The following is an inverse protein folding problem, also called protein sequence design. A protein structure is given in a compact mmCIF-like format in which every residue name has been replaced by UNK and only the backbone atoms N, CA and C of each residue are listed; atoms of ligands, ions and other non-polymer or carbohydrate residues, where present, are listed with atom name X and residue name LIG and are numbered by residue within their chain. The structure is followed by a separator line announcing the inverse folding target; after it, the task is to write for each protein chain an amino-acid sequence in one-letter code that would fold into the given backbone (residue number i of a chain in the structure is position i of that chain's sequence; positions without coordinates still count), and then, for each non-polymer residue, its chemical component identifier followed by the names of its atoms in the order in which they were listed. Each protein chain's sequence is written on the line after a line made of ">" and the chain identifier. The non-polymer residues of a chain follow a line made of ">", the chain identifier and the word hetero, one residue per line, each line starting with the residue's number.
data_IF_782936690605
#
_entry.id   IF_782936690605
#
_cell.length_a   1.000
_cell.length_b   1.000
_cell.length_c   1.000
_cell.angle_alpha   90.00
_cell.angle_beta   90.00
_cell.angle_gamma   90.00
#
_symmetry.space_group_name_H-M   'P 1'
#
loop_
_entity.id
_entity.type
_entity.pdbx_description
1 polymer ?
#
# COMPACT_ATOMS: atom_id res chain seq x y z
N UNK A 1 -21.83 -59.93 -13.37
CA UNK A 1 -20.68 -59.41 -12.20
C UNK A 1 -20.16 -58.51 -12.53
N UNK A 2 -21.45 -57.00 -12.77
CA UNK A 2 -20.61 -55.80 -13.13
C UNK A 2 -20.03 -54.92 -11.82
N UNK A 3 -19.12 -54.91 -11.57
CA UNK A 3 -18.42 -54.05 -10.38
C UNK A 3 -18.47 -52.39 -10.70
N UNK A 4 -19.43 -51.93 -10.18
CA UNK A 4 -18.89 -50.09 -10.14
C UNK A 4 -17.94 -49.83 -9.83
N UNK A 5 -17.05 -48.71 -10.33
CA UNK A 5 -16.13 -48.52 -9.63
C UNK A 5 -16.72 -47.43 -8.31
N UNK A 6 -16.15 -47.66 -6.97
CA UNK A 6 -16.72 -46.36 -6.16
C UNK A 6 -16.33 -44.85 -6.36
N UNK A 7 -17.39 -43.99 -6.10
CA UNK A 7 -17.10 -42.88 -5.97
C UNK A 7 -15.98 -43.02 -5.17
N UNK A 8 -14.87 -41.92 -5.39
CA UNK A 8 -13.92 -41.22 -4.25
C UNK A 8 -14.65 -39.82 -4.34
N UNK A 9 -14.73 -39.94 -2.83
CA UNK A 9 -15.03 -38.34 -2.12
C UNK A 9 -14.21 -37.17 -2.66
N UNK A 10 -14.63 -36.82 -3.68
CA UNK A 10 -13.61 -35.64 -4.62
C UNK A 10 -13.39 -34.82 -3.29
N UNK A 11 -12.00 -34.65 -2.58
CA UNK A 11 -11.40 -33.92 -1.70
C UNK A 11 -11.39 -32.34 -1.84
N UNK A 12 -12.38 -32.03 -2.22
CA UNK A 12 -12.48 -30.25 -2.94
C UNK A 12 -12.41 -29.71 -1.01
N UNK A 13 -10.77 -29.75 -0.33
CA UNK A 13 -10.72 -28.68 0.39
C UNK A 13 -10.34 -27.04 -0.02
N UNK A 14 -11.66 -27.02 0.12
CA UNK A 14 -11.81 -25.13 -0.23
C UNK A 14 -10.17 -24.22 0.00
N UNK A 15 -9.61 -24.09 -0.17
CA UNK A 15 -8.62 -23.52 -0.08
C UNK A 15 -9.58 -21.62 1.12
N UNK A 16 -8.65 -21.70 2.23
CA UNK A 16 -9.30 -20.79 2.24
C UNK A 16 -9.33 -19.08 1.58
N UNK A 17 -9.59 -17.74 1.57
CA UNK A 17 -9.07 -17.33 0.74
C UNK A 17 -8.47 -16.33 1.69
N UNK A 18 -7.59 -15.87 0.98
CA UNK A 18 -6.38 -15.14 2.02
C UNK A 18 -6.87 -14.09 3.02
N UNK A 19 -7.92 -13.54 3.03
CA UNK A 19 -8.91 -12.57 3.29
C UNK A 19 -9.10 -13.41 5.22
N UNK A 20 -9.53 -14.57 4.54
CA UNK A 20 -10.19 -15.38 6.04
C UNK A 20 -8.87 -16.55 6.60
N UNK A 21 -7.75 -16.60 5.78
CA UNK A 21 -6.63 -16.65 6.07
C UNK A 21 -6.29 -15.72 7.65
N UNK A 22 -5.79 -14.44 7.34
CA UNK A 22 -5.56 -13.56 8.08
C UNK A 22 -6.55 -13.40 9.41
N UNK A 23 -7.46 -13.38 8.38
CA UNK A 23 -8.82 -13.32 10.14
C UNK A 23 -8.24 -14.04 11.45
N UNK A 24 -8.02 -15.17 10.77
CA UNK A 24 -7.90 -16.48 11.84
C UNK A 24 -6.50 -16.44 12.52
N UNK A 25 -5.36 -15.95 11.30
CA UNK A 25 -4.10 -15.91 11.95
C UNK A 25 -3.96 -14.59 13.10
N UNK A 26 -4.84 -13.40 12.38
CA UNK A 26 -4.70 -12.21 13.56
C UNK A 26 -5.36 -12.29 14.69
N UNK A 27 -6.67 -13.57 14.69
CA UNK A 27 -7.30 -13.38 15.97
C UNK A 27 -6.49 -14.28 16.62
N UNK A 28 -5.85 -15.63 16.33
CA UNK A 28 -5.01 -15.96 16.94
C UNK A 28 -3.99 -15.42 17.72
N UNK A 29 -2.98 -14.56 16.83
CA UNK A 29 -2.22 -13.66 17.71
C UNK A 29 -2.60 -12.66 18.91
N UNK A 30 -3.86 -12.11 18.64
CA UNK A 30 -4.21 -10.99 19.05
C UNK A 30 -5.32 -11.82 20.43
N UNK A 31 -5.02 -13.16 20.91
CA UNK A 31 -5.99 -14.02 21.46
C UNK A 31 -4.56 -14.29 22.42
N UNK A 32 -3.17 -14.44 22.22
CA UNK A 32 -1.76 -14.75 22.41
C UNK A 32 -1.38 -12.90 23.24
N UNK A 33 -1.56 -11.95 22.32
CA UNK A 33 -0.58 -10.68 22.49
C UNK A 33 -1.33 -10.02 23.60
N UNK A 34 -2.85 -9.88 23.38
CA UNK A 34 -3.81 -9.41 24.17
C UNK A 34 -4.79 -10.43 24.44
N UNK A 35 -4.89 -10.98 25.66
CA UNK A 35 -6.19 -11.88 25.87
C UNK A 35 -6.85 -11.07 26.67
N UNK A 36 -6.56 -10.22 27.62
CA UNK A 36 -8.12 -9.16 28.07
C UNK A 36 -8.62 -7.89 26.97
N UNK A 37 -8.55 -8.22 26.05
CA UNK A 37 -8.84 -7.16 24.79
C UNK A 37 -10.57 -7.10 24.94
N UNK A 38 -10.75 -5.97 24.75
CA UNK A 38 -12.26 -6.01 24.38
C UNK A 38 -12.85 -5.85 22.18
N UNK A 39 -13.64 -6.69 22.21
CA UNK A 39 -13.50 -7.40 20.85
C UNK A 39 -14.93 -6.33 20.65
N UNK A 40 -14.52 -5.32 19.22
CA UNK A 40 -15.72 -4.57 19.00
C UNK A 40 -16.46 -5.38 18.04
N UNK A 41 -17.81 -5.14 18.39
CA UNK A 41 -19.11 -5.97 17.08
C UNK A 41 -18.86 -7.17 17.11
N UNK A 42 -18.78 -7.99 18.25
CA UNK A 42 -18.36 -9.28 18.76
C UNK A 42 -17.53 -9.86 17.19
N UNK A 43 -16.32 -9.37 16.78
CA UNK A 43 -15.29 -9.69 15.90
C UNK A 43 -13.92 -9.70 16.74
N UNK A 44 -13.32 -10.90 16.70
CA UNK A 44 -12.33 -11.36 17.77
C UNK A 44 -10.92 -10.67 17.04
N UNK A 45 -11.10 -10.28 15.27
CA UNK A 45 -10.00 -9.56 15.20
C UNK A 45 -10.48 -7.82 14.89
N UNK A 46 -11.04 -7.55 15.77
CA UNK A 46 -11.42 -6.30 16.12
C UNK A 46 -11.25 -5.61 17.39
N UNK A 47 -10.32 -4.42 17.59
CA UNK A 47 -10.38 -4.18 19.36
C UNK A 47 -11.42 -2.85 19.22
N UNK A 48 -11.72 -2.75 20.49
CA UNK A 48 -12.60 -1.49 20.68
C UNK A 48 -11.83 -0.06 20.03
N UNK A 49 -12.53 1.07 19.28
CA UNK A 49 -11.55 1.82 18.61
C UNK A 49 -10.91 2.76 19.45
N UNK A 50 -11.24 2.81 20.88
CA UNK A 50 -10.27 3.69 21.83
C UNK A 50 -8.96 2.52 21.80
N UNK A 51 -8.82 1.29 21.91
CA UNK A 51 -7.67 0.38 21.92
C UNK A 51 -7.06 0.43 20.87
N UNK A 52 -7.48 1.40 19.47
CA UNK A 52 -6.54 1.04 18.15
C UNK A 52 -5.31 0.73 18.47
N UNK A 53 -4.31 1.86 19.15
CA UNK A 53 -2.81 1.58 19.18
C UNK A 53 -2.55 0.26 19.48
N UNK A 54 -3.48 -0.57 20.06
CA UNK A 54 -2.42 -1.90 20.77
C UNK A 54 -2.53 -2.93 19.48
N UNK A 55 -3.17 -2.55 18.36
CA UNK A 55 -2.76 -3.03 16.99
C UNK A 55 -1.33 -2.68 15.90
N UNK A 56 -1.14 -1.69 16.80
CA UNK A 56 0.49 -1.24 16.20
C UNK A 56 1.63 -1.83 17.03
N UNK A 57 2.61 -2.28 16.72
CA UNK A 57 3.89 -2.61 17.29
C UNK A 57 4.33 -1.78 18.52
N UNK A 58 4.69 -2.83 19.49
CA UNK A 58 5.02 -2.10 20.77
C UNK A 58 5.88 -0.14 20.61
N UNK A 59 6.82 -0.82 19.64
CA UNK A 59 7.86 0.20 19.70
C UNK A 59 7.77 1.45 18.93
N UNK A 60 6.29 1.32 18.37
CA UNK A 60 5.77 2.57 17.46
C UNK A 60 4.81 3.11 17.62
N UNK A 61 4.08 2.34 18.99
CA UNK A 61 2.72 2.94 19.59
C UNK A 61 2.51 4.73 19.80
N UNK A 62 3.53 5.01 20.95
CA UNK A 62 4.17 6.52 20.96
C UNK A 62 4.38 7.33 19.82
N UNK A 63 5.19 7.10 19.11
CA UNK A 63 5.72 7.51 17.91
C UNK A 63 4.83 7.40 16.98
N UNK A 64 3.88 6.61 16.10
CA UNK A 64 2.83 6.67 15.49
C UNK A 64 1.96 8.19 15.54
N UNK A 65 1.57 8.07 17.10
CA UNK A 65 0.57 8.54 18.00
C UNK A 65 0.74 9.98 17.60
N UNK A 66 2.26 10.13 18.21
CA UNK A 66 2.71 11.72 17.87
C UNK A 66 3.35 12.05 16.62
N UNK A 67 3.36 11.59 15.59
CA UNK A 67 4.20 11.56 14.51
C UNK A 67 2.33 12.06 13.84
N UNK A 68 1.18 11.67 13.58
CA UNK A 68 0.40 11.59 13.27
C UNK A 68 -0.62 12.95 14.31
N UNK A 69 -0.06 13.21 15.26
CA UNK A 69 -0.56 14.24 16.09
C UNK A 69 0.03 15.53 15.26
N UNK A 70 1.14 15.02 15.08
CA UNK A 70 2.17 16.70 14.68
C UNK A 70 1.99 16.69 13.13
N UNK A 71 1.80 16.01 12.58
CA UNK A 71 1.03 15.89 10.65
C UNK A 71 -0.29 16.21 10.67
N UNK A 72 -0.96 16.02 11.43
CA UNK A 72 -2.52 15.90 11.12
C UNK A 72 -2.59 14.97 10.81
N UNK A 73 -2.57 13.81 10.81
CA UNK A 73 -2.90 12.71 9.93
C UNK A 73 -4.14 12.03 10.21
N UNK A 74 -5.63 11.73 9.47
CA UNK A 74 -6.33 10.97 9.96
C UNK A 74 -5.96 9.33 9.72
N UNK A 75 -7.07 9.00 11.16
CA UNK A 75 -6.48 7.45 11.08
C UNK A 75 -7.72 6.92 10.41
N UNK A 76 -7.68 5.80 9.77
CA UNK A 76 -8.62 5.63 9.11
C UNK A 76 -10.03 4.88 9.73
N UNK A 77 -11.10 4.53 9.13
CA UNK A 77 -12.66 4.51 9.97
C UNK A 77 -12.33 2.97 10.51
N UNK A 78 -11.47 1.82 9.93
CA UNK A 78 -11.14 0.63 10.65
C UNK A 78 -9.77 0.67 11.16
N UNK A 79 -9.06 1.91 11.64
CA UNK A 79 -8.24 1.66 12.16
C UNK A 79 -7.82 0.62 13.41
N UNK A 80 -9.43 0.09 13.81
CA UNK A 80 -9.56 -0.77 14.74
C UNK A 80 -9.61 -1.98 14.36
N UNK A 81 -9.36 -2.43 12.93
CA UNK A 81 -9.57 -3.94 12.46
C UNK A 81 -7.68 -4.50 12.15
N UNK A 82 -7.67 -5.73 12.72
CA UNK A 82 -6.59 -5.65 12.60
C UNK A 82 -5.82 -6.46 11.10
N UNK A 83 -6.82 -6.14 10.32
CA UNK A 83 -6.47 -6.51 8.66
C UNK A 83 -6.39 -4.95 8.35
N UNK A 84 -6.17 -3.96 9.00
CA UNK A 84 -5.90 -2.65 8.78
C UNK A 84 -4.42 -2.50 7.67
N UNK A 85 -4.68 -2.08 6.31
CA UNK A 85 -3.43 -2.19 5.81
C UNK A 85 -2.68 -0.53 6.14
N UNK A 86 -3.57 0.53 6.66
CA UNK A 86 -2.76 1.19 7.58
C UNK A 86 -2.18 1.18 8.44
N UNK A 87 -2.61 0.18 9.54
CA UNK A 87 -1.63 -0.48 10.46
C UNK A 87 -0.62 -1.34 9.99
N UNK A 88 -1.17 -2.08 8.65
CA UNK A 88 0.03 -3.04 8.36
C UNK A 88 1.15 -2.57 7.88
N UNK A 89 0.63 -1.08 7.02
CA UNK A 89 1.86 -0.21 6.36
C UNK A 89 2.77 0.64 7.35
N UNK A 90 2.01 0.94 9.03
CA UNK A 90 2.95 1.85 9.78
C UNK A 90 3.45 0.60 10.19
N UNK A 91 3.36 -0.78 10.62
CA UNK A 91 4.06 -1.87 11.42
C UNK A 91 5.41 -1.97 10.92
N UNK A 92 5.38 -2.11 9.29
CA UNK A 92 6.34 -2.64 8.73
C UNK A 92 7.35 -1.47 8.20
N UNK A 93 6.72 -0.03 8.24
CA UNK A 93 8.01 0.89 7.26
C UNK A 93 8.01 2.18 8.69
N UNK A 94 7.11 2.32 9.65
CA UNK A 94 7.84 3.12 10.69
C UNK A 94 9.00 3.13 11.98
N UNK A 95 9.32 1.69 11.91
CA UNK A 95 10.74 1.16 12.30
C UNK A 95 11.60 1.72 11.83
N UNK A 96 11.85 1.80 10.70
CA UNK A 96 12.13 2.77 9.23
C UNK A 96 12.88 3.74 9.49
N UNK A 97 11.95 4.52 9.91
CA UNK A 97 12.01 6.05 9.45
C UNK A 97 13.14 7.06 9.85
N UNK A 98 13.59 5.96 10.99
CA UNK A 98 15.31 6.44 11.85
C UNK A 98 16.06 5.78 10.81
N UNK A 99 16.00 4.86 10.41
CA UNK A 99 17.33 4.06 10.05
C UNK A 99 17.33 3.94 8.49
N UNK A 100 18.40 5.24 7.99
CA UNK A 100 18.59 5.11 6.78
C UNK A 100 19.32 4.15 5.87
N UNK A 101 19.92 3.28 6.50
CA UNK A 101 20.87 2.32 6.21
C UNK A 101 19.84 0.90 6.10
N UNK A 102 19.19 0.89 6.48
CA UNK A 102 18.04 0.05 6.61
C UNK A 102 16.93 -0.35 4.84
N UNK A 103 16.40 1.03 5.56
CA UNK A 103 15.95 1.76 4.28
C UNK A 103 15.97 1.97 2.83
N UNK A 104 17.21 2.03 2.87
CA UNK A 104 18.25 2.38 1.65
C UNK A 104 18.30 0.79 1.07
N UNK A 105 18.90 -0.24 1.55
CA UNK A 105 18.84 -1.77 1.23
C UNK A 105 17.61 -2.01 0.84
N UNK A 106 16.45 -1.68 1.38
CA UNK A 106 14.81 -2.12 1.31
C UNK A 106 14.70 -1.40 -0.75
N UNK A 107 14.94 -0.42 -0.16
CA UNK A 107 14.50 0.97 -1.61
C UNK A 107 15.16 0.15 -2.63
N UNK A 108 16.61 -0.02 -2.10
CA UNK A 108 17.74 -0.97 -3.20
C UNK A 108 17.08 -2.08 -3.89
N UNK A 109 16.80 -3.05 -3.07
CA UNK A 109 16.01 -4.33 -3.77
C UNK A 109 14.82 -3.70 -4.02
N UNK A 110 13.70 -3.26 -3.86
CA UNK A 110 12.32 -2.62 -4.49
C UNK A 110 12.80 -2.21 -5.85
N UNK A 111 13.33 -1.74 -5.95
CA UNK A 111 13.42 -0.84 -7.16
C UNK A 111 14.38 -1.52 -8.25
N UNK A 112 15.72 -3.11 -7.77
CA UNK A 112 16.24 -3.43 -8.43
C UNK A 112 17.57 -2.37 -8.76
N UNK A 113 17.92 -1.39 -7.82
CA UNK A 113 18.70 -0.36 -8.07
C UNK A 113 20.08 -0.95 -6.53
N UNK A 114 21.40 0.16 -6.53
CA UNK A 114 22.41 -0.27 -5.63
C UNK A 114 21.77 0.77 -4.95
N UNK A 115 21.83 0.14 -3.55
CA UNK A 115 21.07 0.82 -2.54
C UNK A 115 21.42 2.78 -2.20
N UNK A 116 20.58 3.05 -2.46
CA UNK A 116 20.47 4.70 -2.39
C UNK A 116 20.58 5.33 -1.16
N UNK A 117 21.17 6.78 -1.52
CA UNK A 117 21.52 7.64 -0.32
C UNK A 117 20.32 8.21 0.20
N UNK A 118 19.34 7.58 1.28
CA UNK A 118 18.42 7.93 2.13
C UNK A 118 18.37 9.84 2.21
N UNK A 119 17.13 10.28 1.91
CA UNK A 119 17.16 12.17 2.71
C UNK A 119 16.10 12.16 3.48
N UNK A 120 15.80 12.93 4.44
CA UNK A 120 14.81 13.02 5.39
C UNK A 120 13.84 13.25 4.20
N UNK A 121 12.40 12.79 4.53
CA UNK A 121 11.35 13.70 3.91
C UNK A 121 10.92 14.71 4.25
N UNK A 122 11.01 14.66 6.15
CA UNK A 122 10.16 15.67 6.64
C UNK A 122 11.42 15.05 8.39
N UNK A 123 10.64 16.20 9.47
CA UNK A 123 11.21 15.96 10.56
C UNK A 123 10.61 15.01 11.28
N UNK A 124 10.92 13.73 12.57
CA UNK A 124 10.09 12.84 13.26
C UNK A 124 9.67 13.69 14.35
N UNK A 125 8.81 13.22 15.48
CA UNK A 125 7.86 13.33 16.49
C UNK A 125 9.13 14.28 17.68
N UNK A 126 10.20 13.96 17.72
CA UNK A 126 11.25 14.93 18.38
C UNK A 126 12.04 15.44 17.58
N UNK A 127 11.52 16.13 16.45
CA UNK A 127 12.41 17.29 15.64
C UNK A 127 13.63 16.49 15.20
N UNK A 128 14.01 15.16 15.04
CA UNK A 128 14.85 14.56 13.94
C UNK A 128 14.87 14.22 12.92
N UNK A 129 15.85 14.00 11.79
CA UNK A 129 15.50 13.35 10.66
C UNK A 129 14.22 12.34 10.51
N UNK A 130 13.26 11.92 9.81
CA UNK A 130 12.41 11.16 9.39
C UNK A 130 12.48 10.93 7.91
N UNK A 131 12.82 9.70 7.33
CA UNK A 131 13.04 9.04 6.11
C UNK A 131 11.58 8.44 5.80
N UNK A 132 10.61 8.05 6.42
CA UNK A 132 9.35 7.42 5.74
C UNK A 132 8.32 8.77 6.60
N UNK A 133 7.78 9.11 5.35
CA UNK A 133 6.69 10.22 4.87
C UNK A 133 5.50 9.23 4.97
N UNK A 134 4.33 9.21 6.23
CA UNK A 134 3.03 8.74 6.11
C UNK A 134 1.74 9.61 5.45
N UNK A 135 1.13 8.81 4.57
CA UNK A 135 -0.37 9.45 4.09
C UNK A 135 -0.15 10.77 3.44
N UNK A 136 0.99 10.64 2.72
CA UNK A 136 1.67 11.58 1.52
C UNK A 136 0.67 12.43 0.91
N UNK A 137 0.26 13.64 0.77
CA UNK A 137 -0.49 14.42 -0.13
C UNK A 137 0.18 15.09 -0.93
N UNK A 138 1.23 14.60 -1.52
CA UNK A 138 2.76 15.88 -2.38
C UNK A 138 3.10 17.09 -1.41
N UNK A 139 3.35 16.92 -0.26
CA UNK A 139 3.65 18.19 0.71
C UNK A 139 2.93 19.24 1.07
N UNK A 140 1.51 18.90 0.87
CA UNK A 140 0.01 19.80 1.17
C UNK A 140 0.29 20.76 -0.11
N UNK A 141 0.84 20.51 -1.29
CA UNK A 141 0.30 21.29 -2.79
C UNK A 141 -0.71 20.56 -3.49
N UNK A 142 -1.30 21.13 -3.69
CA UNK A 142 -2.51 20.97 -4.58
C UNK A 142 -2.26 20.19 -5.92
N UNK A 143 -1.28 18.97 -6.55
CA UNK A 143 -0.96 18.71 -7.43
C UNK A 143 -2.41 17.85 -8.54
N UNK A 144 -3.21 17.83 -7.91
CA UNK A 144 -4.71 16.80 -8.66
C UNK A 144 -5.75 17.73 -8.17
N UNK A 145 -5.65 18.71 -7.79
CA UNK A 145 -6.96 20.32 -7.91
C UNK A 145 -7.95 19.38 -7.12
N UNK A 146 -7.62 18.60 -5.82
CA UNK A 146 -8.23 17.73 -4.89
C UNK A 146 -8.95 18.99 -3.79
N UNK A 147 -8.18 20.48 -3.57
CA UNK A 147 -8.38 21.54 -2.36
C UNK A 147 -10.24 21.62 -2.90
N UNK A 148 -10.61 21.82 -1.76
CA UNK A 148 -12.00 22.54 -1.66
C UNK A 148 -11.98 24.17 -1.48
N UNK A 149 -11.98 24.60 -1.89
CA UNK A 149 -12.39 26.32 -1.73
C UNK A 149 -11.36 26.84 -0.89
N UNK A 150 -9.71 26.37 -1.67
CA UNK A 150 -8.50 26.58 -1.50
C UNK A 150 -7.96 26.19 -0.02
N UNK A 151 -9.11 25.33 0.75
CA UNK A 151 -8.32 24.37 2.06
C UNK A 151 -7.67 24.07 1.84
N UNK A 152 -6.54 23.76 2.99
CA UNK A 152 -5.14 23.00 2.60
C UNK A 152 -5.72 21.61 2.47
N UNK A 153 -5.05 20.49 1.81
CA UNK A 153 -5.12 19.19 1.67
C UNK A 153 -5.01 18.48 2.97
N UNK A 154 -5.82 17.61 3.21
CA UNK A 154 -5.56 16.83 5.06
C UNK A 154 -5.06 15.42 4.43
N UNK A 155 -3.99 14.96 5.16
CA UNK A 155 -3.58 13.55 5.04
C UNK A 155 -4.61 12.26 5.34
N UNK A 156 -4.58 11.79 4.86
CA UNK A 156 -5.60 10.39 4.82
C UNK A 156 -7.05 11.03 5.00
N UNK A 157 -7.38 11.83 4.33
CA UNK A 157 -8.72 12.11 4.78
C UNK A 157 -9.36 13.23 3.28
N UNK A 158 -10.10 12.56 2.53
CA UNK A 158 -10.60 13.70 1.76
C UNK A 158 -9.87 14.14 -0.04
N UNK A 159 -8.64 13.51 0.13
CA UNK A 159 -7.93 13.72 -0.59
C UNK A 159 -6.68 12.64 -0.95
N UNK A 160 -6.41 12.45 -2.15
CA UNK A 160 -5.48 11.28 -2.28
C UNK A 160 -4.23 11.79 -1.76
N UNK A 161 -3.45 10.43 -1.08
CA UNK A 161 -2.27 10.28 -0.15
C UNK A 161 -2.14 9.04 -0.48
N UNK A 162 -0.10 9.14 -0.31
CA UNK A 162 0.11 7.67 -0.90
C UNK A 162 0.43 7.01 0.47
N UNK A 163 0.23 5.65 0.46
CA UNK A 163 0.20 5.72 2.61
C UNK A 163 1.84 5.52 2.80
N UNK A 164 2.75 5.75 1.92
CA UNK A 164 4.04 5.97 2.53
C UNK A 164 4.81 6.62 1.56
N UNK A 165 5.58 7.50 1.99
CA UNK A 165 6.85 8.33 0.57
C UNK A 165 7.87 7.99 1.21
N UNK A 166 9.05 7.80 0.47
CA UNK A 166 10.27 7.98 0.92
C UNK A 166 10.80 9.00 -0.16
N UNK A 167 12.76 9.70 0.33
CA UNK A 167 13.15 10.62 -0.60
C UNK A 167 14.29 10.03 -0.21
N UNK A 168 15.08 10.30 -2.19
CA UNK A 168 16.97 9.47 -1.82
C UNK A 168 17.38 9.85 -3.16
N UNK A 169 18.58 9.78 -2.51
CA UNK A 169 19.69 10.42 -4.16
C UNK A 169 20.00 8.84 -4.61
N UNK A 170 20.07 9.00 -6.08
CA UNK A 170 20.54 8.03 -6.81
C UNK A 170 21.52 8.89 -7.53
N UNK A 171 22.56 8.05 -8.25
CA UNK A 171 24.09 9.00 -8.95
C UNK A 171 23.34 9.69 -10.47
N UNK A 172 21.90 9.56 -9.99
CA UNK A 172 21.06 10.42 -11.26
C UNK A 172 20.44 11.47 -10.69
N UNK A 173 20.67 11.77 -9.17
CA UNK A 173 19.94 12.93 -8.67
C UNK A 173 18.53 12.59 -7.56
N UNK A 174 17.90 13.52 -6.93
CA UNK A 174 17.02 13.66 -6.31
C UNK A 174 15.63 12.63 -6.88
N UNK A 175 14.94 11.21 -5.73
CA UNK A 175 14.27 10.76 -6.56
C UNK A 175 13.03 10.97 -4.87
N UNK A 176 11.87 10.52 -5.61
CA UNK A 176 10.66 10.37 -4.61
C UNK A 176 10.38 8.81 -5.01
N UNK A 177 10.12 8.07 -4.21
CA UNK A 177 9.07 7.23 -3.86
C UNK A 177 7.67 6.83 -3.25
N UNK A 178 6.68 7.39 -3.74
CA UNK A 178 5.15 7.25 -3.08
C UNK A 178 5.04 5.45 -3.12
N UNK A 179 4.27 5.18 -2.37
CA UNK A 179 4.19 3.91 -1.87
C UNK A 179 2.80 3.71 -1.73
N UNK A 180 1.64 2.94 -2.71
CA UNK A 180 0.57 2.60 -2.04
C UNK A 180 0.87 1.18 -1.23
N UNK A 181 0.40 0.69 -0.13
CA UNK A 181 0.10 -0.58 0.83
C UNK A 181 -1.18 -0.98 0.93
N UNK A 182 -1.12 -2.08 0.60
CA UNK A 182 -2.21 -2.78 0.54
C UNK A 182 -1.91 -4.40 1.24
N UNK A 183 -2.99 -5.01 1.92
CA UNK A 183 -2.90 -6.29 2.77
C UNK A 183 -4.21 -7.56 2.86
N UNK A 184 -5.34 -6.97 2.50
CA UNK A 184 -6.37 -7.86 2.42
C UNK A 184 -7.37 -7.12 1.66
N UNK A 185 -7.49 -6.47 0.85
CA UNK A 185 -8.55 -5.79 0.00
C UNK A 185 -8.70 -6.40 -1.17
N UNK A 186 -9.97 -6.45 -1.79
CA UNK A 186 -10.27 -7.15 -2.54
C UNK A 186 -11.72 -6.23 -3.35
N UNK A 187 -11.48 -6.01 -4.29
CA UNK A 187 -12.55 -5.11 -5.08
C UNK A 187 -13.10 -5.58 -6.19
N UNK A 188 -14.33 -5.43 -6.93
CA UNK A 188 -15.16 -5.89 -8.02
C UNK A 188 -16.36 -4.51 -8.10
N UNK A 189 -16.69 -3.78 -7.44
CA UNK A 189 -17.52 -2.68 -7.82
C UNK A 189 -16.85 -1.88 -7.93
N UNK A 190 -18.25 -0.76 -9.24
CA UNK A 190 -17.45 0.79 -9.26
C UNK A 190 -16.77 1.40 -7.95
N UNK A 191 -16.22 2.55 -8.22
CA UNK A 191 -16.83 3.57 -6.85
C UNK A 191 -17.94 4.44 -7.65
N UNK A 192 -18.24 5.17 -6.19
CA UNK A 192 -19.48 5.47 -6.16
C UNK A 192 -20.04 6.71 -7.59
N UNK A 193 -20.86 6.84 -8.28
CA UNK A 193 -20.97 8.01 -9.52
C UNK A 193 -21.10 9.12 -8.88
N UNK A 194 -21.75 9.28 -7.89
CA UNK A 194 -21.96 11.05 -7.32
C UNK A 194 -20.72 12.12 -7.05
N UNK A 195 -19.45 11.56 -7.35
CA UNK A 195 -18.17 12.21 -7.78
C UNK A 195 -18.07 12.14 -8.77
N UNK A 196 -18.13 11.56 -9.74
CA UNK A 196 -17.65 11.35 -11.46
C UNK A 196 -17.52 12.35 -11.89
N UNK A 197 -18.49 13.35 -12.15
CA UNK A 197 -18.53 14.74 -12.78
C UNK A 197 -17.53 15.67 -12.25
N UNK A 198 -17.01 15.39 -10.76
CA UNK A 198 -16.06 16.58 -10.05
C UNK A 198 -14.85 15.84 -10.08
N UNK A 199 -14.62 14.23 -10.17
CA UNK A 199 -13.47 13.42 -10.67
C UNK A 199 -12.96 13.62 -12.08
N UNK A 200 -14.25 13.95 -12.99
CA UNK A 200 -13.64 14.00 -14.41
C UNK A 200 -13.02 16.05 -14.30
N UNK A 201 -13.81 16.21 -13.71
CA UNK A 201 -12.94 17.76 -13.59
C UNK A 201 -11.77 17.99 -13.44
N UNK A 202 -11.60 17.32 -12.21
CA UNK A 202 -9.97 17.56 -11.96
C UNK A 202 -9.16 16.87 -12.26
N UNK A 203 -9.47 15.77 -13.03
CA UNK A 203 -8.20 14.86 -13.29
C UNK A 203 -8.29 14.81 -15.25
N UNK A 204 -9.28 15.16 -15.92
CA UNK A 204 -9.23 15.02 -17.56
C UNK A 204 -8.42 15.61 -18.05
N UNK A 205 -7.82 16.91 -17.43
CA UNK A 205 -6.68 17.34 -18.26
C UNK A 205 -5.45 17.38 -17.89
N UNK A 206 -5.03 16.20 -16.78
CA UNK A 206 -3.65 15.63 -16.07
C UNK A 206 -3.66 14.26 -15.82
N UNK A 207 -4.96 13.40 -16.68
CA UNK A 207 -4.50 11.99 -16.66
C UNK A 207 -3.79 11.37 -17.77
N UNK A 208 -4.00 11.82 -18.77
CA UNK A 208 -3.16 11.28 -20.31
C UNK A 208 -2.23 12.05 -20.54
N UNK A 209 -1.41 11.49 -21.55
CA UNK A 209 -0.25 12.17 -22.34
C UNK A 209 -0.69 13.20 -23.09
N UNK A 210 -0.09 14.64 -23.46
CA UNK A 210 1.20 14.48 -22.81
C UNK A 210 1.49 15.59 -21.29
N UNK A 211 0.04 15.85 -20.78
CA UNK A 211 0.24 16.37 -19.33
C UNK A 211 0.00 15.33 -18.42
N UNK A 212 -0.38 13.84 -18.63
CA UNK A 212 -0.74 12.94 -17.73
C UNK A 212 0.50 11.69 -17.78
N UNK A 213 0.30 10.74 -17.07
CA UNK A 213 1.03 9.35 -17.11
C UNK A 213 0.55 8.17 -17.95
N UNK A 214 -0.41 8.34 -18.21
CA UNK A 214 -1.26 7.07 -19.32
C UNK A 214 -0.99 7.56 -20.74
N UNK A 215 -0.73 6.43 -21.40
CA UNK A 215 -0.54 6.70 -22.89
C UNK A 215 -2.21 6.80 -23.36
N UNK A 216 -2.30 8.28 -24.55
CA UNK A 216 -3.09 8.49 -24.31
C UNK A 216 -3.91 7.52 -25.68
N UNK A 217 -5.24 6.51 -25.36
CA UNK A 217 -6.26 5.50 -26.05
C UNK A 217 -7.18 6.01 -26.64
N UNK A 218 -7.49 6.17 -27.37
CA UNK A 218 -8.87 6.47 -28.16
C UNK A 218 -10.22 5.57 -27.82
N UNK A 219 -10.08 4.50 -27.17
CA UNK A 219 -10.95 3.21 -26.47
C UNK A 219 -11.54 3.35 -25.34
N UNK A 220 -10.13 4.19 -24.50
CA UNK A 220 -10.51 4.61 -23.25
C UNK A 220 -10.78 6.05 -22.60
N UNK A 221 -11.55 5.77 -21.75
CA UNK A 221 -12.08 7.04 -21.12
C UNK A 221 -11.60 6.68 -19.52
N UNK A 222 -11.24 8.52 -18.71
CA UNK A 222 -11.05 8.48 -17.62
C UNK A 222 -12.28 7.50 -16.86
N UNK A 223 -13.49 7.64 -16.67
CA UNK A 223 -14.70 6.54 -16.42
C UNK A 223 -14.17 5.72 -16.31
N UNK A 224 -13.06 4.58 -17.42
CA UNK A 224 -13.15 3.17 -17.30
C UNK A 224 -11.97 3.02 -16.25
N UNK A 225 -11.19 4.23 -15.43
CA UNK A 225 -10.46 3.87 -14.71
C UNK A 225 -11.25 3.72 -13.14
N UNK A 226 -13.00 4.34 -12.98
CA UNK A 226 -13.31 4.51 -11.97
C UNK A 226 -13.93 3.23 -11.06
N UNK A 227 -12.65 2.51 -10.90
CA UNK A 227 -13.18 1.16 -10.54
C UNK A 227 -11.66 0.18 -9.83
N UNK A 228 -11.61 -0.02 -8.80
CA UNK A 228 -11.02 0.24 -7.72
C UNK A 228 -10.03 -1.28 -8.22
N UNK A 229 -8.49 -1.65 -7.94
CA UNK A 229 -7.60 -0.81 -8.05
C UNK A 229 -7.13 0.33 -8.64
N UNK A 230 -7.84 0.08 -9.97
CA UNK A 230 -7.65 1.32 -10.86
C UNK A 230 -7.68 2.61 -10.60
N UNK A 231 -8.95 3.45 -10.10
CA UNK A 231 -9.35 3.96 -9.37
C UNK A 231 -7.90 4.93 -8.71
N UNK A 232 -7.25 4.07 -7.87
CA UNK A 232 -6.26 4.25 -6.67
C UNK A 232 -4.99 4.64 -7.09
N UNK A 233 -4.49 3.64 -8.63
CA UNK A 233 -3.39 3.49 -8.95
C UNK A 233 -2.88 5.10 -9.77
N UNK A 234 -4.48 5.15 -10.53
CA UNK A 234 -4.70 6.10 -11.21
C UNK A 234 -4.30 7.46 -10.55
N UNK A 235 -4.58 7.79 -9.44
CA UNK A 235 -4.74 8.96 -8.40
C UNK A 235 -3.41 8.71 -8.29
N UNK A 236 -2.46 7.88 -7.88
CA UNK A 236 -1.37 8.03 -7.06
C UNK A 236 0.17 8.05 -8.23
N UNK A 237 -0.23 7.74 -9.38
CA UNK A 237 0.15 7.60 -10.61
C UNK A 237 0.39 9.38 -11.15
N UNK A 238 -0.63 9.64 -11.29
CA UNK A 238 -1.08 11.51 -11.32
C UNK A 238 -0.07 12.52 -10.55
N UNK A 239 -0.09 11.75 -9.18
CA UNK A 239 0.58 12.63 -7.95
C UNK A 239 2.00 12.50 -8.15
N UNK A 240 2.35 11.73 -8.67
CA UNK A 240 4.08 11.45 -8.80
C UNK A 240 4.13 11.74 -10.20
N UNK A 241 3.87 11.71 -11.52
CA UNK A 241 3.85 12.17 -12.61
C UNK A 241 3.90 13.99 -12.53
N UNK A 242 2.67 14.87 -11.66
CA UNK A 242 2.88 16.15 -11.53
C UNK A 242 3.76 16.89 -10.12
N UNK A 243 4.16 16.29 -9.59
CA UNK A 243 5.34 16.02 -8.60
C UNK A 243 7.16 16.53 -9.13
N UNK A 244 6.72 15.25 -10.15
CA UNK A 244 7.96 14.96 -11.07
C UNK A 244 7.94 16.20 -11.89
N UNK A 245 6.80 16.86 -12.95
CA UNK A 245 7.10 17.78 -14.11
C UNK A 245 6.84 19.13 -12.63
N UNK A 246 6.81 19.54 -11.71
CA UNK A 246 6.61 20.43 -10.60
C UNK A 246 8.22 20.60 -9.93
N UNK A 247 8.99 19.39 -10.55
CA UNK A 247 10.59 19.53 -9.79
C UNK A 247 10.21 19.53 -8.03
N UNK A 248 9.48 19.12 -7.39
CA UNK A 248 9.02 18.80 -6.14
C UNK A 248 10.52 18.84 -5.34
N UNK A 249 10.93 19.40 -4.85
CA UNK A 249 12.23 19.40 -3.83
C UNK A 249 13.23 19.31 -4.69
N UNK A 250 13.59 19.72 -5.95
CA UNK A 250 14.24 19.67 -7.13
C UNK A 250 14.56 17.63 -7.21
N UNK A 251 12.75 17.38 -7.05
CA UNK A 251 13.11 15.70 -7.68
C UNK A 251 13.40 15.40 -9.51
N UNK A 252 14.45 14.69 -9.31
CA UNK A 252 13.81 14.35 -11.02
C UNK A 252 13.30 13.15 -11.20
N UNK A 253 13.06 12.34 -10.39
CA UNK A 253 12.07 11.23 -10.53
C UNK A 253 11.04 10.94 -9.51
N UNK A 254 9.84 10.69 -10.05
CA UNK A 254 9.02 10.45 -9.05
C UNK A 254 8.33 9.02 -9.39
N UNK A 255 8.30 8.51 -8.46
CA UNK A 255 7.77 7.06 -8.89
C UNK A 255 7.01 6.23 -7.88
N UNK A 256 5.88 5.17 -8.59
CA UNK A 256 4.85 4.84 -7.38
C UNK A 256 5.38 3.16 -7.27
N UNK A 257 5.40 2.68 -6.11
CA UNK A 257 5.85 1.55 -5.37
C UNK A 257 4.40 1.08 -4.95
N UNK A 258 3.63 0.07 -5.44
CA UNK A 258 2.74 -0.81 -4.77
C UNK A 258 3.08 -1.87 -3.71
N UNK A 259 2.75 -1.78 -3.21
CA UNK A 259 2.97 -3.22 -2.34
C UNK A 259 1.65 -4.23 -1.63
N UNK A 260 2.18 -5.57 -1.91
CA UNK A 260 0.88 -5.66 -1.05
C UNK A 260 1.12 -7.47 -0.42
N UNK A 261 0.62 -8.44 -0.17
CA UNK A 261 1.09 -9.69 0.17
C UNK A 261 1.03 -10.57 -1.44
N UNK A 262 1.70 -11.77 -1.26
CA UNK A 262 1.77 -12.37 -2.49
C UNK A 262 0.26 -13.52 -2.50
N UNK A 263 -0.22 -13.81 -1.31
CA UNK A 263 -1.71 -14.33 -1.12
C UNK A 263 -2.71 -13.37 -1.48
N UNK A 264 -2.43 -11.97 -2.03
CA UNK A 264 -3.95 -11.70 -2.09
C UNK A 264 -3.92 -11.53 -3.51
N UNK A 265 -4.63 -12.64 -3.84
CA UNK A 265 -4.64 -12.88 -5.68
C UNK A 265 -5.93 -12.03 -6.05
N UNK A 266 -6.89 -11.98 -4.63
CA UNK A 266 -8.35 -11.23 -4.98
C UNK A 266 -8.20 -9.61 -5.38
N UNK A 267 -7.11 -9.27 -5.13
CA UNK A 267 -6.70 -7.67 -5.36
C UNK A 267 -6.05 -7.67 -6.67
N UNK A 268 -5.53 -8.71 -7.48
CA UNK A 268 -4.64 -8.52 -9.02
C UNK A 268 -5.91 -8.59 -9.98
N UNK A 269 -7.74 -8.78 -9.75
CA UNK A 269 -8.31 -8.71 -10.79
C UNK A 269 -8.32 -7.07 -11.24
N UNK A 270 -8.65 -7.45 -12.61
CA UNK A 270 -9.01 -6.57 -13.42
C UNK A 270 -11.06 -6.10 -13.50
N UNK A 271 -11.00 -4.87 -12.29
CA UNK A 271 -12.22 -5.10 -12.38
C UNK A 271 -13.12 -4.32 -13.26
N UNK A 272 -12.69 -3.34 -13.80
CA UNK A 272 -13.10 -2.21 -15.23
C UNK A 272 -13.24 -3.20 -15.93
N UNK A 273 -14.64 -3.49 -16.69
CA UNK A 273 -14.83 -3.79 -17.61
C UNK A 273 -14.13 -3.69 -19.51
N UNK A 274 -14.00 -2.45 -19.68
CA UNK A 274 -13.42 -2.02 -20.33
C UNK A 274 -12.32 -2.13 -20.58
N UNK A 275 -11.19 -2.06 -19.34
CA UNK A 275 -9.79 -2.57 -19.46
C UNK A 275 -9.77 -4.55 -19.12
N UNK A 276 -10.86 -4.99 -18.71
CA UNK A 276 -10.96 -6.64 -18.87
C UNK A 276 -10.72 -6.95 -20.81
N UNK A 277 -11.35 -6.26 -21.13
CA UNK A 277 -11.38 -6.03 -22.62
C UNK A 277 -10.09 -6.22 -23.23
N UNK A 278 -9.97 -4.98 -22.94
CA UNK A 278 -8.48 -4.53 -23.47
C UNK A 278 -7.14 -5.38 -22.72
N UNK A 279 -7.40 -5.89 -21.62
CA UNK A 279 -6.11 -6.92 -20.71
C UNK A 279 -6.59 -8.17 -20.57
N UNK A 280 -7.34 -8.87 -21.67
CA UNK A 280 -7.77 -9.90 -21.21
C UNK A 280 -6.80 -10.94 -20.63
N UNK A 281 -7.43 -11.67 -19.52
CA UNK A 281 -6.62 -12.73 -18.92
C UNK A 281 -4.63 -12.03 -18.31
N UNK A 282 -4.70 -11.08 -18.08
CA UNK A 282 -3.94 -9.95 -17.33
C UNK A 282 -4.10 -9.69 -15.79
N UNK A 283 -2.67 -9.86 -15.29
CA UNK A 283 -2.93 -9.39 -14.31
C UNK A 283 -3.00 -7.88 -14.20
N UNK A 284 -4.16 -7.10 -13.20
CA UNK A 284 -4.23 -5.77 -12.25
C UNK A 284 -3.49 -5.08 -12.64
N UNK A 285 -1.90 -5.16 -12.41
CA UNK A 285 -0.47 -4.50 -12.29
C UNK A 285 -0.21 -4.10 -13.34
N UNK A 286 0.20 -5.37 -13.91
CA UNK A 286 0.79 -5.45 -15.58
C UNK A 286 0.08 -4.87 -16.15
N UNK A 287 -1.68 -5.18 -16.55
CA UNK A 287 -2.00 -4.64 -17.57
C UNK A 287 -2.50 -2.98 -17.07
N UNK A 288 -2.09 -2.16 -15.68
CA UNK A 288 -1.77 -0.57 -15.29
C UNK A 288 -0.64 -0.34 -16.24
N UNK A 289 0.39 -1.12 -15.85
CA UNK A 289 1.84 -0.77 -16.17
C UNK A 289 1.71 -0.18 -17.64
N UNK A 290 1.48 -1.82 -18.31
CA UNK A 290 1.40 -1.84 -19.86
C UNK A 290 0.44 0.01 -20.43
N UNK A 291 -0.58 0.69 -19.64
CA UNK A 291 -1.06 1.62 -20.19
C UNK A 291 -0.14 3.05 -19.88
N UNK A 292 0.94 2.65 -19.40
CA UNK A 292 1.66 4.22 -18.34
C UNK A 292 2.36 4.75 -19.98
N UNK A 293 3.13 5.85 -19.87
CA UNK A 293 3.87 6.40 -20.87
C UNK A 293 5.56 5.84 -20.27
N UNK A 294 5.78 5.62 -18.93
CA UNK A 294 7.04 5.36 -18.65
C UNK A 294 6.75 3.74 -17.73
N UNK A 295 6.28 2.83 -18.53
CA UNK A 295 6.55 1.63 -17.24
C UNK A 295 7.12 1.46 -16.36
N UNK A 296 8.03 1.49 -16.05
CA UNK A 296 9.34 1.50 -14.90
C UNK A 296 8.90 2.48 -13.96
N UNK A 297 8.29 3.48 -13.90
CA UNK A 297 7.33 5.01 -13.13
C UNK A 297 6.42 4.29 -12.18
N UNK A 298 5.94 3.04 -12.18
CA UNK A 298 5.49 1.87 -11.37
C UNK A 298 6.17 0.45 -10.97
N UNK A 299 6.15 0.21 -9.90
CA UNK A 299 6.75 -1.37 -9.81
C UNK A 299 5.70 -1.80 -8.49
N UNK A 300 5.44 -2.78 -8.59
CA UNK A 300 4.87 -4.04 -7.36
C UNK A 300 5.97 -4.47 -7.23
N UNK A 301 5.61 -4.91 -5.89
CA UNK A 301 6.42 -6.10 -4.71
C UNK A 301 4.99 -6.61 -4.07
N UNK A 302 5.82 -8.12 -3.97
CA UNK A 302 5.46 -8.22 -2.50
C UNK A 302 5.95 -8.19 -0.96
N UNK A 303 4.91 -8.17 -0.16
CA UNK A 303 5.39 -7.86 0.87
C UNK A 303 6.76 -8.75 1.67
N UNK A 304 6.11 -9.94 0.82
CA UNK A 304 7.12 -11.57 1.44
C UNK A 304 8.89 -10.83 0.64
N UNK A 305 8.44 -10.88 -0.56
CA UNK A 305 10.06 -10.44 -1.55
C UNK A 305 10.98 -9.28 -0.64
N UNK A 306 10.47 -8.16 -0.61
CA UNK A 306 10.36 -7.09 0.10
C UNK A 306 11.16 -6.88 1.16
N UNK A 307 10.74 -7.71 2.10
CA UNK A 307 10.61 -7.97 3.75
C UNK A 307 11.77 -8.72 4.16
N UNK A 308 11.19 -10.01 3.77
CA UNK A 308 12.16 -11.50 4.48
C UNK A 308 13.39 -11.44 4.25
N UNK A 309 14.40 -10.39 2.89
CA UNK A 309 15.19 -10.68 3.45
C UNK A 309 16.19 -10.13 4.36
N UNK A 310 15.42 -8.65 4.38
CA UNK A 310 15.76 -7.82 5.72
C UNK A 310 15.41 -8.67 7.06
N UNK A 311 14.06 -8.97 7.16
CA UNK A 311 13.98 -9.92 8.56
C UNK A 311 14.55 -10.46 8.84
N UNK A 312 15.33 -11.35 7.90
CA UNK A 312 16.02 -12.52 8.14
C UNK A 312 17.43 -12.44 8.48
N UNK A 313 17.95 -11.05 8.25
CA UNK A 313 19.33 -10.57 8.15
C UNK A 313 19.40 -9.97 9.87
N UNK A 314 17.73 -9.57 9.59
CA UNK A 314 17.97 -8.71 11.47
C UNK A 314 18.03 -9.68 12.70
N UNK A 315 17.44 -11.16 12.20
CA UNK A 315 17.70 -11.89 13.14
C UNK A 315 16.10 -11.98 14.21
N UNK A 316 16.64 -13.26 14.91
CA UNK A 316 14.69 -12.99 16.25
C UNK A 316 14.88 -12.21 17.36
N UNK A 317 16.34 -11.87 17.75
CA UNK A 317 16.09 -10.77 18.62
C UNK A 317 16.05 -9.83 18.30
N UNK A 318 16.01 -8.93 16.92
CA UNK A 318 15.84 -7.98 16.22
C UNK A 318 13.96 -7.65 17.08
N UNK A 319 13.70 -6.96 17.92
CA UNK A 319 12.39 -6.53 17.73
C UNK A 319 11.28 -6.15 17.03
N UNK A 320 11.91 -5.86 15.84
CA UNK A 320 11.03 -5.48 14.82
C UNK A 320 10.53 -7.09 13.83
N UNK A 321 12.14 -7.25 13.68
CA UNK A 321 11.97 -8.58 12.76
C UNK A 321 10.89 -9.79 13.60
N UNK A 322 11.32 -10.09 15.15
CA UNK A 322 10.26 -10.70 15.97
C UNK A 322 8.95 -10.20 15.68
N UNK A 323 8.87 -9.12 15.96
CA UNK A 323 7.35 -9.01 15.87
C UNK A 323 6.62 -8.94 14.76
N UNK A 324 7.41 -9.05 13.62
CA UNK A 324 6.52 -8.96 11.87
C UNK A 324 6.32 -10.12 12.06
N UNK A 325 6.92 -11.13 12.35
CA UNK A 325 7.22 -12.67 11.80
C UNK A 325 6.03 -13.50 12.50
N UNK A 326 6.17 -12.98 14.00
CA UNK A 326 4.98 -13.25 14.73
C UNK A 326 3.68 -13.08 14.68
N UNK A 327 3.21 -12.06 13.75
CA UNK A 327 2.01 -11.44 13.99
C UNK A 327 1.38 -11.32 12.13
N UNK A 328 2.37 -11.40 11.67
CA UNK A 328 2.03 -11.56 9.90
C UNK A 328 2.35 -13.03 9.38
N UNK A 329 2.24 -14.01 9.54
CA UNK A 329 2.28 -15.25 9.73
C UNK A 329 2.47 -15.73 8.40
N UNK A 330 1.82 -14.84 7.41
CA UNK A 330 1.77 -15.08 5.86
C UNK A 330 3.59 -14.97 4.99
N UNK A 331 4.29 -13.79 6.15
CA UNK A 331 5.89 -14.70 6.00
C UNK A 331 6.25 -15.66 5.53
N UNK A 332 5.69 -17.03 6.96
CA UNK A 332 6.50 -17.72 6.64
C UNK A 332 6.09 -18.79 5.99
N UNK A 333 4.48 -18.76 5.54
CA UNK A 333 3.72 -19.12 4.66
C UNK A 333 4.41 -19.90 3.01
N UNK A 334 5.34 -18.85 2.66
CA UNK A 334 6.50 -18.49 1.49
C UNK A 334 7.44 -19.19 1.41
N UNK A 335 7.93 -19.40 3.00
CA UNK A 335 9.33 -20.19 3.12
C UNK A 335 9.38 -21.59 2.85
N UNK A 336 8.04 -22.21 3.00
CA UNK A 336 7.54 -23.85 3.46
C UNK A 336 7.79 -24.31 1.61
N UNK A 337 7.24 -23.41 0.44
CA UNK A 337 6.84 -23.66 -0.48
C UNK A 337 8.67 -23.26 -1.22
N UNK A 338 9.12 -23.14 -0.91
CA UNK A 338 10.91 -23.00 -1.46
C UNK A 338 12.07 -24.16 -0.87
N UNK A 339 11.01 -24.78 -0.30
CA UNK A 339 12.36 -25.94 0.49
C UNK A 339 12.10 -27.58 -0.29
#
# INVERSE_FOLDING_TARGET
>A
MDTQPENTPSSRRSSLTFEVGERLRQTAFLDEMLPARTCFQNSPYRVDPSEKAQLLAPMIRSTAAQYFCKYKISWHRHANHALSSQQCCLNFLMPLAEQPDRLSQLIGHALDIRPPNMMPVEDGPDGRPWYVGFEWNGGGHDYLNESKNGKPLQRGANSTSADAVVRFCTDQGPEFLLIEWKYTEKYGAPIPKSGNSERCRRYAGIAFNPKGPLKTNPDLNLTDFFYEPFYQLLRQQMLAHQMQLAQHDGARRVRVLHISPAGNHALHRVTSPPLRELGCGTDAFDLFRSLLVRPNDFVDRTIEELFLPTLREAGEDDPWASYLTRRYRFLSDVASNAS
#
